data_IF_827618399070
#
_entry.id   IF_827618399070
#
_cell.length_a   1.000
_cell.length_b   1.000
_cell.length_c   1.000
_cell.angle_alpha   90.00
_cell.angle_beta   90.00
_cell.angle_gamma   90.00
#
_symmetry.space_group_name_H-M   'P 1'
#
loop_
_entity.id
_entity.type
_entity.pdbx_description
1 polymer ?
#
# COMPACT_ATOMS: atom_id res chain seq x y z
N UNK A 1 0.91 -28.63 -19.25
CA UNK A 1 2.17 -27.07 -18.76
C UNK A 1 2.78 -27.35 -19.98
N UNK A 2 3.61 -25.77 -20.83
CA UNK A 2 3.94 -26.32 -22.09
C UNK A 2 5.92 -25.70 -21.81
N UNK A 3 5.54 -25.21 -20.47
CA UNK A 3 6.76 -25.10 -20.14
C UNK A 3 6.82 -25.06 -18.62
N UNK A 4 8.07 -25.39 -18.28
CA UNK A 4 8.83 -25.59 -16.53
C UNK A 4 9.57 -23.80 -16.31
N UNK A 5 9.08 -23.32 -15.59
CA UNK A 5 9.63 -21.98 -15.40
C UNK A 5 10.86 -22.10 -14.67
N UNK A 6 11.03 -22.82 -13.92
CA UNK A 6 12.09 -22.60 -12.57
C UNK A 6 12.46 -23.73 -12.11
N UNK A 7 11.99 -25.18 -12.06
CA UNK A 7 11.38 -26.40 -10.87
C UNK A 7 12.80 -27.17 -11.26
N UNK A 8 12.80 -26.60 -13.37
CA UNK A 8 14.11 -27.76 -13.49
C UNK A 8 12.94 -29.79 -13.49
N UNK A 9 11.43 -29.44 -13.53
CA UNK A 9 11.11 -30.99 -13.61
C UNK A 9 11.06 -31.48 -14.55
N UNK A 10 10.79 -30.68 -15.87
CA UNK A 10 11.31 -31.49 -17.22
C UNK A 10 12.65 -31.74 -17.57
N UNK A 11 13.82 -30.96 -16.75
CA UNK A 11 14.59 -31.52 -17.61
C UNK A 11 15.36 -32.94 -16.35
N UNK A 12 14.46 -33.48 -15.17
CA UNK A 12 14.96 -33.94 -14.23
C UNK A 12 13.94 -35.61 -14.79
N UNK A 13 12.84 -35.71 -15.04
CA UNK A 13 12.42 -36.00 -15.10
C UNK A 13 10.75 -36.63 -16.54
N UNK A 14 11.71 -35.62 -17.77
CA UNK A 14 10.91 -35.76 -18.84
C UNK A 14 11.02 -37.07 -19.39
N UNK A 15 12.54 -37.82 -19.45
CA UNK A 15 12.66 -39.10 -20.03
C UNK A 15 12.16 -40.17 -19.29
N UNK A 16 12.19 -40.20 -18.33
CA UNK A 16 11.82 -41.30 -17.35
C UNK A 16 10.24 -41.42 -17.62
N UNK A 17 9.44 -40.78 -17.75
CA UNK A 17 7.95 -40.31 -17.87
C UNK A 17 7.41 -40.24 -19.16
N UNK A 18 8.52 -40.41 -20.03
CA UNK A 18 8.52 -41.17 -21.44
C UNK A 18 8.93 -42.80 -21.56
N UNK A 19 10.32 -43.06 -20.71
CA UNK A 19 9.99 -44.18 -20.74
C UNK A 19 8.87 -45.15 -20.48
N UNK A 20 8.32 -44.73 -19.29
CA UNK A 20 7.17 -45.41 -18.34
C UNK A 20 5.87 -45.23 -19.22
N UNK A 21 5.68 -44.54 -20.78
CA UNK A 21 4.87 -44.32 -21.66
C UNK A 21 3.54 -43.30 -20.98
N UNK A 22 4.34 -42.22 -19.81
CA UNK A 22 3.31 -41.70 -18.68
C UNK A 22 2.75 -40.19 -20.45
N UNK A 23 4.34 -40.05 -20.71
CA UNK A 23 3.88 -38.48 -21.77
C UNK A 23 4.34 -39.26 -23.31
N UNK A 24 4.05 -38.77 -24.37
CA UNK A 24 4.47 -39.15 -25.50
C UNK A 24 4.92 -38.31 -26.66
N UNK A 25 5.95 -38.07 -27.29
CA UNK A 25 6.52 -37.79 -28.23
C UNK A 25 6.07 -36.65 -29.00
N UNK A 26 4.44 -36.81 -29.46
CA UNK A 26 3.70 -36.15 -29.80
C UNK A 26 2.98 -34.76 -29.06
N UNK A 27 3.11 -35.12 -27.85
CA UNK A 27 2.68 -34.13 -26.73
C UNK A 27 3.45 -33.05 -26.47
N UNK A 28 5.23 -33.60 -26.27
CA UNK A 28 6.38 -32.72 -26.27
C UNK A 28 6.43 -32.22 -26.95
N UNK A 29 5.94 -32.00 -28.50
CA UNK A 29 6.12 -31.53 -30.38
C UNK A 29 5.15 -30.11 -29.94
N UNK A 30 3.64 -30.84 -29.38
CA UNK A 30 2.71 -30.16 -29.41
C UNK A 30 3.17 -28.40 -28.32
N UNK A 31 3.90 -29.39 -27.22
CA UNK A 31 3.94 -27.94 -26.38
C UNK A 31 4.96 -26.92 -27.06
N UNK A 32 5.83 -27.78 -27.38
CA UNK A 32 7.61 -27.42 -27.84
C UNK A 32 6.67 -26.31 -29.19
N UNK A 33 5.80 -27.07 -30.43
CA UNK A 33 5.24 -26.17 -30.82
C UNK A 33 4.62 -24.60 -30.47
N UNK A 34 4.15 -24.43 -29.64
CA UNK A 34 2.62 -23.53 -28.64
C UNK A 34 3.82 -22.98 -28.42
N UNK A 35 5.03 -22.87 -28.09
CA UNK A 35 6.19 -21.91 -27.41
C UNK A 35 6.40 -21.28 -28.37
N UNK A 36 6.95 -22.27 -29.68
CA UNK A 36 8.16 -21.41 -30.65
C UNK A 36 6.76 -20.74 -31.91
N UNK A 37 5.69 -20.97 -32.16
CA UNK A 37 4.85 -19.93 -32.74
C UNK A 37 4.56 -18.92 -31.50
N UNK A 38 4.87 -18.96 -30.57
CA UNK A 38 4.16 -17.77 -29.75
C UNK A 38 5.79 -16.90 -29.77
N UNK A 39 6.66 -17.16 -29.95
CA UNK A 39 7.70 -16.43 -30.12
C UNK A 39 7.87 -16.27 -31.71
N UNK A 40 7.62 -17.04 -32.50
CA UNK A 40 7.31 -16.64 -33.99
C UNK A 40 6.34 -15.30 -35.00
N UNK A 41 5.14 -15.37 -33.83
CA UNK A 41 4.06 -14.60 -33.74
C UNK A 41 5.24 -12.97 -33.02
N UNK A 42 5.96 -13.31 -32.09
CA UNK A 42 6.66 -11.99 -31.44
C UNK A 42 7.42 -11.56 -32.35
N UNK A 43 7.90 -12.21 -33.54
CA UNK A 43 8.47 -11.59 -34.32
C UNK A 43 10.14 -11.73 -33.85
N UNK A 44 10.36 -12.65 -32.81
CA UNK A 44 11.87 -13.00 -32.14
C UNK A 44 13.00 -13.72 -32.69
N UNK A 45 12.22 -14.33 -34.17
CA UNK A 45 13.22 -14.52 -34.70
C UNK A 45 13.73 -14.00 -36.02
N UNK A 46 13.39 -13.24 -35.75
CA UNK A 46 13.65 -12.39 -37.20
C UNK A 46 14.81 -10.88 -36.47
N UNK A 47 14.18 -10.51 -34.92
CA UNK A 47 15.03 -9.70 -34.15
C UNK A 47 14.57 -10.22 -32.77
N UNK A 48 15.43 -10.72 -32.49
CA UNK A 48 15.83 -11.08 -30.54
C UNK A 48 15.01 -10.29 -29.63
N UNK A 49 15.66 -8.75 -30.35
CA UNK A 49 15.72 -7.54 -29.15
C UNK A 49 14.52 -6.78 -29.60
N UNK A 50 13.86 -7.06 -30.60
CA UNK A 50 12.72 -6.07 -30.60
C UNK A 50 11.83 -5.32 -29.99
N UNK A 51 11.84 -5.85 -28.63
CA UNK A 51 11.00 -5.65 -27.49
C UNK A 51 12.12 -4.91 -26.19
N UNK A 52 13.44 -4.80 -26.70
CA UNK A 52 14.62 -4.38 -25.91
C UNK A 52 14.82 -2.71 -26.08
N UNK A 53 14.74 -1.67 -25.41
CA UNK A 53 14.66 -0.50 -25.86
C UNK A 53 14.72 0.05 -24.35
N UNK A 54 16.02 0.47 -23.57
CA UNK A 54 16.39 0.98 -22.37
C UNK A 54 16.53 1.96 -22.14
N UNK A 55 15.98 2.99 -23.31
CA UNK A 55 15.54 4.37 -22.87
C UNK A 55 14.16 3.99 -22.52
N UNK A 56 12.86 3.41 -22.99
CA UNK A 56 11.55 3.60 -23.03
C UNK A 56 10.93 3.41 -21.75
N UNK A 57 11.32 3.51 -20.70
CA UNK A 57 11.34 3.21 -19.25
C UNK A 57 10.76 4.61 -18.93
N UNK A 58 12.21 5.63 -19.76
CA UNK A 58 12.21 6.79 -18.83
C UNK A 58 11.30 7.57 -19.74
N UNK A 59 10.71 7.44 -20.86
CA UNK A 59 9.23 8.35 -21.67
C UNK A 59 7.84 7.13 -21.43
N UNK A 60 8.13 6.21 -20.94
CA UNK A 60 6.65 5.24 -20.97
C UNK A 60 6.39 5.25 -19.41
N UNK A 61 7.14 5.60 -18.30
CA UNK A 61 7.16 5.05 -16.99
C UNK A 61 6.75 6.42 -16.28
N UNK A 62 5.59 6.11 -15.46
CA UNK A 62 5.46 7.41 -14.92
C UNK A 62 4.97 8.57 -15.37
N UNK A 63 4.38 8.44 -16.43
CA UNK A 63 3.67 9.26 -16.70
C UNK A 63 2.61 10.05 -16.69
N UNK A 64 2.12 11.31 -16.73
CA UNK A 64 1.02 12.29 -16.16
C UNK A 64 -0.48 11.06 -16.42
N UNK A 65 -0.43 10.48 -17.73
CA UNK A 65 -1.54 9.53 -17.92
C UNK A 65 -1.47 8.34 -17.04
N UNK A 66 -0.56 8.07 -16.76
CA UNK A 66 -0.35 6.68 -16.19
C UNK A 66 -0.36 7.36 -14.59
N UNK A 67 0.08 8.27 -14.13
CA UNK A 67 -0.30 8.69 -12.32
C UNK A 67 -1.66 8.97 -12.79
N UNK A 68 -2.60 9.64 -13.67
CA UNK A 68 -3.81 9.99 -13.02
C UNK A 68 -4.81 8.63 -13.44
N UNK A 69 -4.29 8.06 -14.16
CA UNK A 69 -5.43 6.77 -14.11
C UNK A 69 -5.07 5.94 -12.77
N UNK A 70 -3.63 6.14 -12.65
CA UNK A 70 -3.08 5.00 -11.46
C UNK A 70 -4.15 5.84 -9.72
N UNK A 71 -4.00 7.10 -9.96
CA UNK A 71 -4.57 7.90 -8.49
C UNK A 71 -6.13 7.48 -9.16
N UNK A 72 -6.93 7.53 -10.06
CA UNK A 72 -8.51 7.13 -10.30
C UNK A 72 -9.01 5.61 -9.42
N UNK A 73 -7.87 5.35 -10.13
CA UNK A 73 -7.70 3.10 -9.69
C UNK A 73 -8.00 3.35 -7.92
N UNK A 74 -6.69 3.79 -7.49
CA UNK A 74 -6.50 3.92 -5.72
C UNK A 74 -7.77 4.43 -5.23
N UNK A 75 -8.42 5.39 -5.74
CA UNK A 75 -9.29 6.34 -5.09
C UNK A 75 -10.12 4.84 -5.14
N UNK A 76 -10.80 4.35 -5.76
CA UNK A 76 -11.76 3.34 -6.20
C UNK A 76 -11.58 2.11 -5.03
N UNK A 77 -10.27 1.49 -5.10
CA UNK A 77 -10.06 0.87 -4.29
C UNK A 77 -10.58 1.41 -2.39
N UNK A 78 -10.53 1.80 -2.29
CA UNK A 78 -10.62 3.09 -0.64
C UNK A 78 -12.15 2.19 -0.39
N UNK A 79 -12.47 1.98 1.26
CA UNK A 79 -13.51 1.36 1.86
C UNK A 79 -13.66 2.19 2.74
N UNK A 80 -14.85 2.82 2.74
CA UNK A 80 -15.46 3.84 3.71
C UNK A 80 -16.40 2.69 4.96
N UNK A 81 -15.20 2.68 5.89
CA UNK A 81 -16.39 1.34 6.96
C UNK A 81 -17.18 1.96 7.97
N UNK A 82 -16.87 3.55 8.52
CA UNK A 82 -17.69 4.06 9.53
C UNK A 82 -17.41 5.71 8.91
N UNK A 83 -18.42 6.49 9.00
CA UNK A 83 -18.50 7.94 8.78
C UNK A 83 -19.43 8.79 9.82
N UNK A 84 -19.32 8.65 10.97
CA UNK A 84 -19.83 9.43 11.99
C UNK A 84 -20.12 10.82 11.66
N UNK A 85 -21.85 11.14 11.47
CA UNK A 85 -22.19 12.76 11.27
C UNK A 85 -21.79 13.36 9.76
N UNK A 86 -21.15 12.44 8.74
CA UNK A 86 -20.66 12.85 7.63
C UNK A 86 -19.19 13.64 7.80
N UNK A 87 -18.41 13.19 9.13
CA UNK A 87 -17.27 14.10 8.83
C UNK A 87 -16.06 14.08 7.91
N UNK A 88 -16.09 12.94 6.98
CA UNK A 88 -15.15 12.86 5.61
C UNK A 88 -17.15 13.22 4.55
N UNK A 89 -16.31 14.06 3.84
CA UNK A 89 -15.26 14.02 3.06
C UNK A 89 -14.57 15.82 4.14
N UNK A 90 -13.55 15.65 4.58
CA UNK A 90 -12.86 16.91 5.49
C UNK A 90 -13.23 17.84 4.82
N UNK A 91 -13.86 19.30 5.44
CA UNK A 91 -13.70 20.70 4.80
C UNK A 91 -12.33 20.95 4.91
N UNK A 92 -11.73 21.83 3.81
CA UNK A 92 -10.72 22.15 3.45
C UNK A 92 -10.41 23.56 4.14
N UNK A 93 -10.33 23.64 5.72
CA UNK A 93 -10.64 25.09 6.47
C UNK A 93 -9.82 24.18 7.86
N UNK A 94 -9.02 25.35 8.70
CA UNK A 94 -8.78 25.19 10.19
C UNK A 94 -7.47 24.49 10.05
N UNK A 95 -7.04 24.13 11.26
CA UNK A 95 -6.07 23.11 11.74
C UNK A 95 -6.30 21.51 11.61
N UNK A 96 -5.44 20.41 10.67
CA UNK A 96 -6.02 19.04 10.54
C UNK A 96 -4.53 18.65 11.13
N UNK A 97 -4.53 18.01 11.84
CA UNK A 97 -3.53 17.36 12.32
C UNK A 97 -3.74 16.03 11.58
N UNK A 98 -2.69 15.56 11.26
CA UNK A 98 -2.04 14.16 10.40
C UNK A 98 -0.79 13.74 11.19
N UNK A 99 -1.56 12.59 11.49
CA UNK A 99 -0.65 11.75 13.01
C UNK A 99 -0.45 10.73 12.43
N UNK A 100 0.86 9.93 12.76
CA UNK A 100 0.59 8.16 12.72
C UNK A 100 2.18 7.80 11.78
N UNK A 101 2.43 6.94 12.02
CA UNK A 101 4.00 6.56 11.22
C UNK A 101 3.90 6.20 9.63
N UNK A 102 2.48 5.98 9.17
CA UNK A 102 2.38 6.37 7.75
C UNK A 102 1.78 6.85 6.77
N UNK A 103 1.92 8.00 8.05
CA UNK A 103 1.75 9.79 7.19
C UNK A 103 2.61 10.02 6.11
N UNK A 104 4.19 9.48 6.30
CA UNK A 104 5.29 10.01 5.84
C UNK A 104 6.32 9.03 5.20
N UNK A 105 5.67 7.55 5.00
CA UNK A 105 6.22 6.81 4.87
C UNK A 105 6.06 5.95 3.58
N UNK A 106 6.90 6.63 2.62
CA UNK A 106 6.90 6.59 1.47
C UNK A 106 7.30 5.26 0.43
N UNK A 107 8.05 4.63 1.40
CA UNK A 107 8.27 3.28 1.13
C UNK A 107 7.68 2.19 0.99
N UNK A 108 6.82 2.35 2.08
CA UNK A 108 5.43 1.68 2.16
C UNK A 108 4.26 1.76 0.97
N UNK A 109 3.98 3.16 0.44
CA UNK A 109 2.66 3.41 0.01
C UNK A 109 2.24 2.06 -1.18
N UNK A 110 3.47 1.80 -1.72
CA UNK A 110 3.31 0.63 -3.25
C UNK A 110 2.85 -0.28 -2.24
N UNK A 111 2.77 -1.00 -1.24
CA UNK A 111 2.82 -2.43 -0.48
C UNK A 111 4.12 -3.33 -1.17
N UNK A 112 3.52 -4.64 -0.42
CA UNK A 112 4.72 -5.62 -0.34
C UNK A 112 4.69 -5.92 -2.27
N UNK A 113 3.95 -6.35 -2.87
CA UNK A 113 4.03 -6.74 -4.36
C UNK A 113 3.96 -5.88 -5.32
N UNK A 114 4.89 -4.71 -5.17
CA UNK A 114 5.22 -3.87 -5.98
C UNK A 114 6.89 -4.15 -6.13
N UNK A 115 7.34 -4.90 -6.93
CA UNK A 115 8.34 -4.89 -6.93
C UNK A 115 9.36 -4.08 -7.86
N UNK A 116 8.86 -3.25 -8.84
CA UNK A 116 9.53 -2.18 -9.50
C UNK A 116 8.93 -0.42 -8.92
N UNK A 117 8.26 -0.34 -7.78
CA UNK A 117 7.68 0.32 -7.28
C UNK A 117 9.35 0.60 -6.67
N UNK A 118 9.35 2.90 -7.84
CA UNK A 118 10.43 3.58 -7.67
C UNK A 118 9.95 5.22 -6.32
N UNK A 119 10.20 4.59 -4.84
CA UNK A 119 9.55 5.47 -3.63
C UNK A 119 10.34 6.88 -4.23
N UNK A 120 11.24 7.49 -4.91
CA UNK A 120 11.68 8.80 -5.51
C UNK A 120 10.63 9.32 -6.57
N UNK A 121 9.80 8.44 -6.50
CA UNK A 121 9.17 8.95 -8.17
C UNK A 121 7.75 9.13 -7.77
N UNK A 122 7.26 9.09 -6.18
CA UNK A 122 5.90 9.52 -6.13
C UNK A 122 5.80 10.04 -4.40
N UNK A 123 4.69 10.51 -3.87
CA UNK A 123 4.51 11.18 -2.84
C UNK A 123 4.17 10.29 -1.52
N UNK A 124 4.15 11.13 -0.63
CA UNK A 124 3.70 10.34 0.69
C UNK A 124 2.06 10.64 0.66
N UNK A 125 1.57 10.66 1.92
CA UNK A 125 0.20 10.81 2.58
C UNK A 125 0.30 12.15 2.78
N UNK A 126 1.24 12.16 3.59
CA UNK A 126 1.73 14.09 3.93
C UNK A 126 1.29 15.19 2.80
N UNK A 127 2.55 14.46 1.78
CA UNK A 127 2.36 15.69 0.55
C UNK A 127 1.55 16.00 -0.12
N UNK A 128 0.77 14.35 -0.11
CA UNK A 128 -0.86 14.35 -1.32
C UNK A 128 -1.70 15.42 -0.21
N UNK A 129 -1.77 14.75 1.14
CA UNK A 129 -2.40 16.19 2.10
C UNK A 129 -2.36 17.63 1.56
N UNK A 130 -0.74 17.73 1.75
CA UNK A 130 -0.58 19.28 2.07
C UNK A 130 -1.00 20.12 0.58
N UNK A 131 -0.44 19.18 -0.28
CA UNK A 131 -0.98 19.33 -1.86
C UNK A 131 -2.45 20.16 -2.03
N UNK A 132 -2.98 19.12 -1.81
CA UNK A 132 -4.42 19.12 -1.71
C UNK A 132 -5.28 20.18 -1.18
N UNK A 133 -4.52 20.98 0.38
CA UNK A 133 -5.38 21.76 1.00
C UNK A 133 -4.59 23.12 0.99
N UNK A 134 -3.76 22.63 -0.13
CA UNK A 134 -2.51 24.48 -0.10
C UNK A 134 -2.76 25.23 1.07
N UNK A 135 -3.38 26.68 0.38
CA UNK A 135 -3.51 27.58 1.73
C UNK A 135 -4.48 27.48 2.28
N UNK A 136 -5.83 26.95 2.32
CA UNK A 136 -7.45 27.07 2.78
C UNK A 136 -6.94 26.05 4.01
N UNK A 137 -6.18 25.26 4.50
CA UNK A 137 -6.00 24.80 5.97
C UNK A 137 -4.73 24.73 6.01
N UNK A 138 -4.24 24.58 7.84
CA UNK A 138 -2.80 24.41 8.24
C UNK A 138 -3.26 22.35 8.62
N UNK A 139 -2.17 21.90 8.42
CA UNK A 139 -1.71 20.16 8.32
C UNK A 139 -0.30 21.00 9.20
N UNK A 140 -0.66 20.03 10.31
CA UNK A 140 0.42 19.77 11.71
C UNK A 140 1.03 18.49 11.35
N UNK A 141 2.23 17.88 11.49
CA UNK A 141 2.14 16.90 11.19
C UNK A 141 3.17 16.58 12.14
N UNK A 142 2.88 15.01 13.00
CA UNK A 142 3.83 14.04 13.76
C UNK A 142 3.92 12.81 13.43
N UNK A 143 4.96 12.11 13.69
CA UNK A 143 4.95 10.47 13.52
C UNK A 143 3.95 9.72 14.78
N UNK A 144 4.30 10.44 15.92
CA UNK A 144 3.65 9.55 16.96
C UNK A 144 3.76 8.62 17.15
N UNK A 145 4.15 7.14 16.71
CA UNK A 145 4.66 6.15 16.80
C UNK A 145 5.20 5.42 15.86
N UNK A 146 6.51 4.53 16.93
CA UNK A 146 7.39 3.15 16.01
C UNK A 146 5.71 2.25 15.25
N UNK A 147 6.50 1.79 14.43
CA UNK A 147 5.70 0.62 13.56
C UNK A 147 4.99 -0.68 14.43
N UNK A 148 6.52 -1.40 15.56
CA UNK A 148 6.19 -2.00 16.78
C UNK A 148 6.80 -1.46 17.53
N UNK A 149 6.74 -1.71 19.36
CA UNK A 149 7.79 -1.68 20.29
C UNK A 149 9.08 -2.18 20.27
N UNK A 150 9.16 -3.17 20.00
CA UNK A 150 10.48 -4.18 19.80
C UNK A 150 11.22 -3.60 18.32
N UNK A 151 12.49 -3.73 18.61
CA UNK A 151 13.24 -2.95 17.20
C UNK A 151 13.23 -4.05 16.44
N UNK A 152 13.63 -5.13 16.73
CA UNK A 152 14.05 -6.47 15.90
C UNK A 152 12.51 -7.15 15.27
N UNK A 153 11.64 -6.79 15.91
CA UNK A 153 10.06 -7.20 15.13
C UNK A 153 9.85 -5.85 14.22
N UNK A 154 10.04 -4.73 14.30
CA UNK A 154 9.62 -3.52 13.34
C UNK A 154 11.21 -3.84 12.36
N UNK A 155 12.47 -3.97 12.33
CA UNK A 155 13.05 -4.35 11.36
C UNK A 155 12.55 -5.35 10.63
N UNK A 156 11.76 -6.80 11.40
CA UNK A 156 11.15 -7.75 10.57
C UNK A 156 9.87 -7.42 9.81
N UNK A 157 8.96 -6.66 10.49
CA UNK A 157 7.94 -6.14 10.01
C UNK A 157 7.73 -5.08 8.93
N UNK A 158 8.96 -4.49 8.94
CA UNK A 158 9.49 -3.73 7.77
C UNK A 158 10.32 -3.90 6.76
N UNK A 159 11.12 -5.40 6.83
CA UNK A 159 11.52 -5.93 5.97
C UNK A 159 12.77 -4.59 5.12
N UNK A 160 12.70 -4.94 3.67
CA UNK A 160 13.25 -4.06 3.37
C UNK A 160 13.11 -2.81 2.87
N UNK A 161 11.76 -1.93 3.68
CA UNK A 161 11.19 -1.17 3.61
C UNK A 161 11.29 -0.39 5.23
N UNK A 162 12.65 -0.06 5.78
CA UNK A 162 13.02 0.47 6.86
C UNK A 162 12.23 1.60 7.08
N UNK A 163 11.38 1.93 8.11
CA UNK A 163 11.64 3.60 8.46
C UNK A 163 12.19 3.99 9.95
N UNK A 164 12.50 5.23 10.07
CA UNK A 164 13.48 5.56 11.14
C UNK A 164 12.82 5.92 12.44
N UNK A 165 13.42 4.72 13.17
CA UNK A 165 12.64 4.54 14.55
C UNK A 165 12.87 6.31 15.50
N UNK A 166 12.17 6.41 16.34
CA UNK A 166 12.26 7.68 17.18
C UNK A 166 12.10 6.80 18.88
N UNK A 167 12.09 7.43 19.68
CA UNK A 167 11.73 7.12 21.19
C UNK A 167 10.23 7.28 21.42
N UNK A 168 9.23 6.46 21.76
CA UNK A 168 8.26 6.35 21.82
C UNK A 168 7.44 7.25 22.85
N UNK A 169 8.35 7.26 23.52
CA UNK A 169 7.33 8.28 24.77
C UNK A 169 7.65 10.09 24.09
N UNK A 170 8.83 10.21 23.43
CA UNK A 170 8.98 11.28 23.02
C UNK A 170 7.97 11.74 21.49
N UNK A 171 7.63 10.52 20.79
CA UNK A 171 6.90 10.24 19.40
C UNK A 171 5.82 10.60 20.05
N UNK A 172 4.82 10.39 20.81
CA UNK A 172 4.11 10.24 21.20
C UNK A 172 3.37 11.73 22.26
N UNK A 173 4.22 12.20 22.55
CA UNK A 173 4.06 13.68 23.44
C UNK A 173 3.91 14.44 22.21
N UNK A 174 4.85 14.46 20.98
CA UNK A 174 4.96 15.22 20.04
C UNK A 174 3.08 15.06 19.59
N UNK A 175 3.02 14.02 18.80
CA UNK A 175 1.60 13.65 18.49
C UNK A 175 0.67 14.52 19.39
N UNK A 176 0.57 14.10 20.66
CA UNK A 176 -0.45 14.65 21.93
C UNK A 176 -0.10 16.24 21.62
N UNK A 177 0.64 16.89 21.62
CA UNK A 177 0.69 18.43 21.70
C UNK A 177 0.54 18.90 20.57
N UNK A 178 0.49 18.08 19.43
CA UNK A 178 0.30 18.43 17.94
C UNK A 178 -1.37 18.63 17.54
N UNK A 179 -2.22 17.32 17.99
CA UNK A 179 -3.55 16.83 18.12
C UNK A 179 -4.01 17.93 19.11
N UNK A 180 -3.52 18.63 20.14
CA UNK A 180 -4.94 19.71 20.70
C UNK A 180 -4.63 20.87 20.38
N UNK A 181 -3.87 20.83 19.14
CA UNK A 181 -3.75 22.12 18.69
C UNK A 181 -4.45 22.32 17.56
N UNK A 182 -5.22 21.17 16.97
CA UNK A 182 -5.76 20.82 15.80
C UNK A 182 -7.66 20.95 16.09
N UNK A 183 -8.13 20.95 14.80
CA UNK A 183 -9.69 20.71 14.75
C UNK A 183 -10.05 19.96 14.70
N UNK A 184 -9.55 18.93 14.28
CA UNK A 184 -9.65 17.59 13.06
C UNK A 184 -8.38 16.84 13.45
N UNK A 185 -8.26 14.99 13.48
CA UNK A 185 -7.01 14.47 13.74
C UNK A 185 -7.29 13.53 12.53
N UNK A 186 -6.63 13.10 11.84
CA UNK A 186 -6.02 12.07 10.30
C UNK A 186 -5.02 11.42 11.23
N UNK A 187 -5.48 9.87 11.60
CA UNK A 187 -4.78 8.89 12.27
C UNK A 187 -4.02 8.03 10.95
N UNK A 188 -2.96 8.22 10.82
CA UNK A 188 -2.55 7.33 9.08
C UNK A 188 -1.57 6.32 10.14
N UNK A 189 -2.60 4.84 10.11
CA UNK A 189 -2.02 3.74 11.21
C UNK A 189 -2.29 2.36 10.30
N UNK A 190 -1.70 1.75 11.01
CA UNK A 190 -2.01 0.18 10.32
C UNK A 190 -0.98 -0.82 10.08
N UNK A 191 -0.88 -1.70 9.33
CA UNK A 191 0.56 -2.43 9.08
C UNK A 191 1.46 -1.42 7.75
N UNK A 192 3.06 -1.84 7.61
CA UNK A 192 3.58 -1.81 6.72
C UNK A 192 3.30 -2.68 5.68
N UNK A 193 4.40 -2.84 4.85
CA UNK A 193 4.03 -3.44 3.27
C UNK A 193 4.17 -5.01 3.46
N UNK A 194 5.59 -5.25 4.59
CA UNK A 194 5.53 -6.26 4.18
C UNK A 194 4.89 -7.65 5.56
N UNK A 195 4.64 -6.82 6.71
CA UNK A 195 3.29 -6.86 7.33
C UNK A 195 2.34 -8.12 6.39
N UNK A 196 1.98 -7.97 5.39
CA UNK A 196 0.61 -8.42 4.79
C UNK A 196 1.04 -9.07 3.26
N UNK A 197 2.62 -9.75 3.36
CA UNK A 197 3.29 -10.06 2.20
C UNK A 197 3.39 -11.88 1.67
N UNK A 198 4.16 -12.25 0.95
CA UNK A 198 4.38 -13.55 0.95
C UNK A 198 5.32 -13.79 2.15
N UNK A 199 4.99 -15.24 3.01
CA UNK A 199 5.35 -15.47 4.31
C UNK A 199 5.44 -14.62 5.75
N UNK A 200 4.41 -13.50 5.31
CA UNK A 200 4.00 -12.71 6.71
C UNK A 200 2.23 -13.16 7.10
N UNK A 201 2.63 -14.36 8.11
CA UNK A 201 2.03 -14.48 9.09
C UNK A 201 1.64 -13.99 10.49
N UNK A 202 0.43 -13.65 10.83
CA UNK A 202 0.00 -12.67 11.98
C UNK A 202 -1.39 -13.46 12.95
N UNK A 203 -0.68 -14.34 13.74
CA UNK A 203 -2.30 -14.77 15.07
C UNK A 203 -3.00 -13.58 15.20
N UNK A 204 -2.91 -12.51 15.65
CA UNK A 204 -3.40 -11.38 15.59
C UNK A 204 -3.27 -10.20 14.44
N UNK A 205 -4.59 -10.36 13.86
CA UNK A 205 -4.89 -9.65 12.87
C UNK A 205 -5.54 -8.01 13.70
N UNK A 206 -4.60 -7.08 14.39
CA UNK A 206 -5.15 -6.17 15.12
C UNK A 206 -4.03 -4.87 14.39
N UNK A 207 -4.36 -3.83 14.71
CA UNK A 207 -3.46 -2.77 14.41
C UNK A 207 -2.70 -3.19 15.32
N UNK A 208 -1.12 -2.86 15.04
CA UNK A 208 0.55 -3.18 15.79
C UNK A 208 0.09 -2.13 17.01
N UNK A 209 0.06 -2.50 18.60
CA UNK A 209 -0.12 -2.09 19.86
C UNK A 209 0.53 -1.09 20.22
N UNK A 210 1.78 -0.40 19.40
CA UNK A 210 2.05 0.95 19.79
C UNK A 210 1.26 2.08 19.21
N UNK A 211 0.80 1.40 18.17
CA UNK A 211 -0.11 2.83 17.05
C UNK A 211 -1.22 2.92 17.47
N UNK A 212 -2.07 1.45 18.60
CA UNK A 212 -3.28 1.41 19.47
C UNK A 212 -3.15 2.44 19.94
N UNK A 213 -2.15 2.45 20.98
CA UNK A 213 -2.23 3.30 22.17
C UNK A 213 -2.17 4.62 21.88
N UNK A 214 -1.11 4.80 20.56
CA UNK A 214 -1.21 6.34 20.39
C UNK A 214 -2.79 6.84 19.67
N UNK A 215 -3.36 5.80 18.89
CA UNK A 215 -5.14 5.88 18.54
C UNK A 215 -5.59 6.60 19.91
N UNK A 216 -5.42 5.49 21.26
CA UNK A 216 -6.31 5.46 22.35
C UNK A 216 -6.03 6.98 23.20
N UNK A 217 -4.76 7.47 23.15
CA UNK A 217 -4.29 8.66 23.42
C UNK A 217 -4.84 9.99 22.41
N UNK A 218 -4.39 10.08 21.13
CA UNK A 218 -5.46 10.79 20.55
C UNK A 218 -7.00 10.68 20.84
N UNK A 219 -7.74 9.80 20.67
CA UNK A 219 -9.46 9.68 21.11
C UNK A 219 -9.48 10.29 22.03
N UNK A 220 -8.61 10.26 23.38
CA UNK A 220 -8.57 10.86 24.91
C UNK A 220 -8.54 12.91 24.99
N UNK A 221 -8.04 12.98 23.77
CA UNK A 221 -8.00 14.29 23.27
C UNK A 221 -9.50 15.22 22.93
N UNK A 222 -10.04 14.18 22.87
CA UNK A 222 -11.81 14.62 22.37
C UNK A 222 -11.93 14.84 21.44
N UNK A 223 -10.84 15.27 20.42
CA UNK A 223 -11.21 15.93 18.86
C UNK A 223 -11.40 15.12 17.87
N UNK A 224 -12.21 15.22 16.98
CA UNK A 224 -12.93 14.11 15.78
C UNK A 224 -11.46 13.33 15.79
N UNK A 225 -11.66 11.99 15.33
CA UNK A 225 -10.70 11.42 14.71
C UNK A 225 -11.02 10.69 13.54
N UNK A 226 -10.54 10.72 12.40
CA UNK A 226 -10.50 9.78 11.26
C UNK A 226 -9.46 8.87 11.47
N UNK A 227 -9.65 7.68 11.34
CA UNK A 227 -8.39 6.51 10.71
C UNK A 227 -8.22 6.40 9.32
N UNK A 228 -7.02 6.29 8.80
CA UNK A 228 -6.74 6.07 7.55
C UNK A 228 -6.03 5.03 8.24
N UNK A 229 -6.85 4.00 7.50
CA UNK A 229 -6.10 2.54 8.12
C UNK A 229 -5.48 1.65 6.57
N UNK A 230 -3.95 1.99 6.51
CA UNK A 230 -3.12 0.88 6.34
C UNK A 230 -3.00 -0.49 6.44
N UNK A 231 -3.32 -1.07 5.40
CA UNK A 231 -3.31 -2.97 5.63
C UNK A 231 -3.59 -3.48 4.07
N UNK A 232 -2.63 -4.36 4.63
CA UNK A 232 -2.89 -5.82 2.96
C UNK A 232 -4.09 -6.82 3.15
N UNK A 233 -4.65 -6.91 4.27
CA UNK A 233 -5.64 -7.92 4.47
C UNK A 233 -6.65 -7.36 5.88
N UNK A 234 -8.30 -7.41 5.84
CA UNK A 234 -8.65 -7.25 6.95
C UNK A 234 -8.25 -7.44 8.16
N UNK A 235 -8.62 -6.50 8.99
CA UNK A 235 -8.14 -6.25 10.52
C UNK A 235 -9.29 -6.32 11.47
N UNK A 236 -9.10 -6.61 12.44
CA UNK A 236 -10.30 -6.79 13.98
C UNK A 236 -9.74 -5.73 14.11
N UNK A 237 -11.21 -4.54 14.15
CA UNK A 237 -11.45 -3.01 14.42
C UNK A 237 -12.21 -2.86 15.43
N UNK A 238 -12.60 -3.52 16.12
CA UNK A 238 -13.98 -3.46 17.14
C UNK A 238 -13.83 -2.26 18.38
N UNK A 239 -12.49 -2.23 18.68
CA UNK A 239 -12.22 -0.80 19.17
C UNK A 239 -12.36 0.44 18.88
N UNK A 240 -11.52 0.18 17.65
CA UNK A 240 -11.43 1.18 16.23
C UNK A 240 -13.28 1.99 16.19
N UNK A 241 -14.08 0.77 15.81
CA UNK A 241 -15.17 0.98 15.56
C UNK A 241 -16.08 1.32 16.75
N UNK A 242 -15.92 1.18 17.86
CA UNK A 242 -16.61 2.40 18.65
C UNK A 242 -16.08 3.48 18.85
N UNK A 243 -15.22 3.81 18.79
CA UNK A 243 -14.28 5.10 19.28
C UNK A 243 -13.32 6.38 18.61
N UNK A 244 -13.34 5.68 17.06
CA UNK A 244 -13.17 7.10 16.13
C UNK A 244 -14.37 7.36 15.34
N UNK A 245 -14.62 8.51 14.19
CA UNK A 245 -15.47 9.31 13.98
C UNK A 245 -15.52 8.72 12.25
N UNK A 246 -14.45 8.18 12.14
CA UNK A 246 -14.48 7.87 10.84
C UNK A 246 -13.38 6.72 10.72
N UNK A 247 -13.60 5.84 9.93
CA UNK A 247 -12.50 4.90 9.51
C UNK A 247 -12.50 4.73 7.98
N UNK A 248 -11.35 5.08 7.15
CA UNK A 248 -11.27 4.92 5.90
C UNK A 248 -10.30 3.88 5.44
N UNK A 249 -10.60 2.59 5.22
CA UNK A 249 -9.43 1.66 4.85
C UNK A 249 -9.01 2.20 3.58
N UNK A 250 -7.69 2.25 2.89
CA UNK A 250 -6.92 2.83 1.76
C UNK A 250 -6.38 1.64 1.75
N UNK A 251 -6.21 0.49 2.26
CA UNK A 251 -4.71 -0.45 1.55
C UNK A 251 -3.91 -0.14 1.60
N UNK A 252 -2.95 -0.37 0.23
CA UNK A 252 -1.65 0.34 -0.21
C UNK A 252 -2.31 0.18 -1.64
N UNK A 253 -2.86 1.63 -2.07
CA UNK A 253 -3.02 2.12 -2.69
C UNK A 253 -2.32 2.47 -4.37
N UNK A 254 -1.19 2.43 -4.03
CA UNK A 254 0.29 2.11 -4.66
C UNK A 254 0.96 3.78 -5.15
N UNK A 255 1.39 4.66 -6.64
CA UNK A 255 2.70 5.35 -6.14
C UNK A 255 1.77 6.71 -5.73
N UNK A 256 0.24 6.69 -6.27
CA UNK A 256 -0.81 8.24 -6.20
C UNK A 256 -1.31 7.87 -4.92
N UNK A 257 -1.23 6.99 -3.82
CA UNK A 257 -1.94 6.89 -2.47
C UNK A 257 -2.36 7.88 -2.07
N UNK A 258 -1.45 9.19 -1.98
CA UNK A 258 -1.09 10.35 -1.23
C UNK A 258 -2.29 11.33 -1.68
N UNK A 259 -2.10 11.18 -3.14
CA UNK A 259 -3.20 12.44 -3.68
C UNK A 259 -4.19 11.67 -3.48
N UNK A 260 -4.66 10.57 -4.01
CA UNK A 260 -6.40 9.65 -3.92
C UNK A 260 -6.86 10.14 -3.16
N UNK A 261 -6.21 10.18 -1.83
CA UNK A 261 -7.21 9.91 0.03
C UNK A 261 -7.34 11.01 0.15
N UNK A 262 -6.17 12.41 -0.62
CA UNK A 262 -6.99 13.68 -0.40
C UNK A 262 -7.65 14.65 -1.53
N UNK A 263 -8.42 13.36 -2.83
CA UNK A 263 -9.20 14.03 -3.30
C UNK A 263 -10.56 13.06 -2.98
N UNK A 264 -10.54 13.11 -2.24
CA UNK A 264 -12.01 12.13 -1.43
C UNK A 264 -13.27 13.34 -1.99
N UNK A 265 -13.24 14.29 -2.38
CA UNK A 265 -14.18 15.17 -2.62
C UNK A 265 -15.12 14.88 -4.00
N UNK A 266 -14.61 13.78 -4.47
CA UNK A 266 -15.50 13.46 -5.73
C UNK A 266 -16.41 12.11 -5.69
N UNK A 267 -16.66 11.37 -4.88
CA UNK A 267 -17.66 10.03 -4.63
C UNK A 267 -18.20 9.85 -4.04
N UNK A 268 -19.51 10.58 -4.11
CA UNK A 268 -21.55 9.97 -3.45
C UNK A 268 -21.34 9.11 -4.15
N UNK A 269 -20.79 7.87 -3.80
CA UNK A 269 -21.31 6.26 -3.86
C UNK A 269 -20.09 5.50 -2.92
N UNK A 270 -21.00 5.19 -2.21
CA UNK A 270 -20.46 4.06 -1.09
C UNK A 270 -20.70 2.76 -1.92
N UNK A 271 -19.55 2.15 -2.28
CA UNK A 271 -19.76 0.81 -3.14
C UNK A 271 -21.18 -0.13 -2.51
N UNK A 272 -21.69 0.30 -1.43
CA UNK A 272 -22.45 -0.72 -0.94
C UNK A 272 -23.84 0.16 -0.86
N UNK A 273 -24.06 0.72 -1.95
CA UNK A 273 -25.54 1.60 -2.40
C UNK A 273 -25.54 3.14 -2.70
#
# INVERSE_FOLDING_TARGET
TDMDMVSCGFLNTLEESMAEGKVTEEQIDAACRRVLETKYKLGLFTDPYKYCDTLRGEHELYTTAHRTVAREIAAETFVLLKNTDNLLPLKKKGRIALIGPMADARNNMCGMWSMTCTPSRHGTLLEGVRSAVGDEAEILYAKGSNICYDAEQEKTATGLRPLERGDNSQLLSEALQTAVRADVILAALGECAEMSGESASRTNPMIPIVQRDLLEALVATGKPVVLLLFTGRPLILNWEDAHVHSILNVWFGGSETGDAVADEKKKKKSPCG
#
